data_IF_399130105318
#
_entry.id   IF_399130105318
#
_cell.length_a   1.000
_cell.length_b   1.000
_cell.length_c   1.000
_cell.angle_alpha   90.00
_cell.angle_beta   90.00
_cell.angle_gamma   90.00
#
_symmetry.space_group_name_H-M   'P 1'
#
loop_
_entity.id
_entity.type
_entity.pdbx_description
1 polymer ?
#
# COMPACT_ATOMS: atom_id res chain seq x y z
N UNK A 1 14.72 -4.68 -20.91
CA UNK A 1 13.43 -5.79 -20.10
C UNK A 1 14.02 -6.80 -19.52
N UNK A 2 14.80 -6.21 -17.68
CA UNK A 2 15.25 -7.22 -16.86
C UNK A 2 13.97 -7.93 -16.57
N UNK A 3 14.15 -9.63 -16.71
CA UNK A 3 13.04 -10.19 -15.90
C UNK A 3 12.06 -10.03 -14.69
N UNK A 4 10.99 -9.90 -15.23
CA UNK A 4 10.38 -9.34 -13.41
C UNK A 4 10.75 -10.91 -12.18
N UNK A 5 10.97 -9.53 -11.37
CA UNK A 5 11.28 -10.65 -10.12
C UNK A 5 9.97 -11.73 -9.44
N UNK A 6 9.72 -12.82 -9.19
CA UNK A 6 8.40 -12.61 -8.45
C UNK A 6 7.88 -12.48 -7.48
N UNK A 7 8.61 -11.51 -6.62
CA UNK A 7 8.36 -11.18 -5.17
C UNK A 7 8.09 -10.20 -5.53
N UNK A 8 7.91 -9.14 -6.96
CA UNK A 8 7.58 -7.55 -7.01
C UNK A 8 6.07 -7.96 -7.63
N UNK A 9 6.25 -8.93 -8.55
CA UNK A 9 4.46 -9.53 -8.93
C UNK A 9 3.57 -10.05 -7.47
N UNK A 10 4.15 -10.45 -6.50
CA UNK A 10 3.59 -11.27 -5.26
C UNK A 10 3.05 -9.51 -4.58
N UNK A 11 3.98 -9.00 -4.49
CA UNK A 11 3.98 -7.69 -3.25
C UNK A 11 2.93 -6.56 -4.52
N UNK A 12 2.66 -6.83 -5.60
CA UNK A 12 1.88 -5.70 -6.35
C UNK A 12 0.44 -6.47 -5.92
N UNK A 13 0.62 -7.25 -6.46
CA UNK A 13 -1.10 -8.21 -6.36
C UNK A 13 -1.53 -8.23 -5.10
N UNK A 14 -0.63 -8.49 -3.76
CA UNK A 14 -1.30 -8.23 -2.35
C UNK A 14 -2.01 -6.61 -2.00
N UNK A 15 -0.84 -5.77 -2.78
CA UNK A 15 -0.85 -4.43 -2.66
C UNK A 15 -2.72 -3.91 -3.60
N UNK A 16 -2.31 -4.36 -4.72
CA UNK A 16 -3.93 -4.31 -5.44
C UNK A 16 -5.24 -4.91 -4.54
N UNK A 17 -5.14 -6.09 -3.98
CA UNK A 17 -6.48 -6.91 -3.14
C UNK A 17 -6.73 -6.33 -2.43
N UNK A 18 -5.80 -5.93 -1.38
CA UNK A 18 -5.49 -5.49 0.01
C UNK A 18 -6.69 -3.97 -0.49
N UNK A 19 -5.93 -2.89 -1.45
CA UNK A 19 -6.61 -2.23 -1.70
C UNK A 19 -7.82 -1.89 -2.25
N UNK A 20 -8.24 -2.53 -2.99
CA UNK A 20 -9.52 -2.98 -3.57
C UNK A 20 -10.40 -3.55 -2.64
N UNK A 21 -10.46 -4.28 -1.71
CA UNK A 21 -10.77 -5.13 -0.51
C UNK A 21 -11.11 -3.90 0.11
N UNK A 22 -10.30 -2.79 0.71
CA UNK A 22 -10.37 -2.05 1.64
C UNK A 22 -11.01 -1.03 0.86
N UNK A 23 -11.10 -0.36 -0.25
CA UNK A 23 -12.27 0.53 -0.95
C UNK A 23 -13.46 -0.14 -0.94
N UNK A 24 -13.76 -1.92 -1.38
CA UNK A 24 -15.05 -2.15 -1.54
C UNK A 24 -15.70 -2.27 0.13
N UNK A 25 -15.23 -1.98 1.00
CA UNK A 25 -15.60 -1.91 2.29
C UNK A 25 -15.59 -1.00 2.88
N UNK A 26 -15.01 0.10 1.84
CA UNK A 26 -15.52 1.30 2.12
C UNK A 26 -16.61 2.05 1.79
N UNK A 27 -17.43 1.65 0.57
CA UNK A 27 -17.92 2.00 -0.14
C UNK A 27 -19.63 1.43 -0.16
N UNK A 28 -18.79 0.01 0.54
CA UNK A 28 -20.38 -1.39 0.22
C UNK A 28 -20.59 -1.53 1.93
N UNK A 29 -21.68 -0.94 2.93
CA UNK A 29 -22.20 -1.58 4.07
C UNK A 29 -21.98 -3.02 3.85
N UNK A 30 -21.19 -3.48 4.19
CA UNK A 30 -20.88 -4.93 4.22
C UNK A 30 -20.84 -5.76 6.13
N UNK A 31 -20.69 -4.46 6.84
CA UNK A 31 -20.73 -4.83 8.47
C UNK A 31 -21.80 -3.58 8.93
N UNK A 32 -22.83 -3.56 9.66
CA UNK A 32 -22.94 -2.32 10.38
C UNK A 32 -22.43 -2.16 11.33
N UNK A 33 -21.55 -2.33 11.94
CA UNK A 33 -20.64 -1.99 12.65
C UNK A 33 -19.18 -1.17 12.18
N UNK A 34 -18.92 -1.92 11.24
CA UNK A 34 -18.20 -0.85 10.32
C UNK A 34 -18.72 0.44 9.23
N UNK A 35 -19.91 0.15 9.18
CA UNK A 35 -20.95 1.50 9.01
C UNK A 35 -20.82 2.66 9.82
N UNK A 36 -21.31 1.78 11.37
CA UNK A 36 -21.09 2.67 12.01
C UNK A 36 -19.84 3.91 12.64
N UNK A 37 -18.97 2.52 12.56
CA UNK A 37 -17.24 3.80 12.83
C UNK A 37 -17.09 4.26 11.45
N UNK A 38 -17.09 3.74 10.32
CA UNK A 38 -17.43 5.05 9.10
C UNK A 38 -18.52 6.33 9.28
N UNK A 39 -19.31 6.35 9.83
CA UNK A 39 -20.11 7.25 10.24
C UNK A 39 -19.81 8.13 11.06
N UNK A 40 -19.05 7.70 11.88
CA UNK A 40 -18.28 8.50 13.23
C UNK A 40 -16.80 9.05 12.79
N UNK A 41 -16.12 8.29 11.40
CA UNK A 41 -15.33 8.97 11.32
C UNK A 41 -15.64 9.55 9.68
N UNK A 42 -16.91 9.64 9.41
CA UNK A 42 -17.23 10.22 7.98
C UNK A 42 -17.72 11.50 8.80
N UNK A 43 -18.12 12.17 10.17
CA UNK A 43 -18.13 13.17 10.66
C UNK A 43 -16.82 14.30 10.21
N UNK A 44 -15.68 13.53 10.97
CA UNK A 44 -14.45 14.20 10.13
C UNK A 44 -14.06 13.91 8.87
N UNK A 45 -14.83 14.82 8.20
CA UNK A 45 -14.62 14.82 6.60
C UNK A 45 -13.43 15.02 6.07
N UNK A 46 -12.11 15.44 6.77
CA UNK A 46 -10.74 14.96 6.38
C UNK A 46 -9.95 13.74 6.26
N UNK A 47 -10.63 13.10 7.42
CA UNK A 47 -9.61 11.95 7.99
C UNK A 47 -10.29 10.48 6.92
N UNK A 48 -11.26 10.95 6.53
CA UNK A 48 -12.10 10.21 5.57
C UNK A 48 -11.27 10.19 4.18
N UNK A 49 -11.14 11.17 3.81
CA UNK A 49 -10.09 11.64 2.60
C UNK A 49 -8.86 10.73 3.02
N UNK A 50 -8.12 11.34 3.54
CA UNK A 50 -6.62 10.50 3.82
C UNK A 50 -7.03 9.04 3.83
N UNK A 51 -8.02 8.09 4.36
CA UNK A 51 -7.93 7.05 4.50
C UNK A 51 -8.47 6.56 2.89
N UNK A 52 -9.19 6.89 1.98
CA UNK A 52 -9.84 6.84 0.67
C UNK A 52 -8.63 6.66 0.47
N UNK A 53 -7.92 8.09 0.02
CA UNK A 53 -6.38 8.56 -0.77
C UNK A 53 -5.39 7.18 -0.47
N UNK A 54 -5.01 6.75 0.94
CA UNK A 54 -4.48 6.24 1.24
C UNK A 54 -5.00 4.68 0.61
N UNK A 55 -6.00 4.41 0.43
CA UNK A 55 -6.70 3.20 0.16
C UNK A 55 -6.36 2.62 -1.64
N UNK A 56 -6.74 4.26 -2.47
CA UNK A 56 -6.12 4.28 -3.95
C UNK A 56 -4.68 4.42 -4.18
N UNK A 57 -3.84 4.94 -3.35
CA UNK A 57 -2.56 5.27 -3.47
C UNK A 57 -1.67 3.63 -3.21
N UNK A 58 -2.46 2.55 -2.68
CA UNK A 58 -2.13 1.09 -2.32
C UNK A 58 -2.49 0.28 -3.77
N UNK A 59 -3.64 0.26 -4.18
CA UNK A 59 -3.66 0.00 -5.71
C UNK A 59 -2.96 0.83 -6.66
N UNK A 60 -2.57 1.67 -7.04
CA UNK A 60 -2.08 3.07 -7.86
C UNK A 60 0.03 2.06 -7.63
N UNK A 61 0.47 2.09 -6.70
CA UNK A 61 1.55 1.54 -6.56
C UNK A 61 1.73 -0.01 -6.72
N UNK A 62 0.75 -0.90 -6.46
CA UNK A 62 0.32 -2.01 -7.01
C UNK A 62 0.88 -1.98 -8.43
N UNK A 63 -0.18 -1.44 -8.94
CA UNK A 63 -0.26 -1.38 -10.45
C UNK A 63 1.47 -0.66 -10.90
N UNK A 64 1.46 0.43 -10.88
CA UNK A 64 2.58 0.85 -11.41
C UNK A 64 3.85 -0.07 -10.98
N UNK A 65 4.10 -0.37 -10.27
CA UNK A 65 5.24 -1.65 -10.04
C UNK A 65 5.19 -2.53 -10.95
N UNK A 66 3.84 -3.28 -11.07
CA UNK A 66 4.09 -4.00 -12.00
C UNK A 66 4.37 -3.31 -13.74
N UNK A 67 4.14 -1.96 -13.61
CA UNK A 67 5.17 -1.44 -15.30
C UNK A 67 6.50 -1.01 -14.74
N UNK A 68 6.86 -1.70 -13.65
CA UNK A 68 8.46 -1.48 -13.44
C UNK A 68 8.85 0.37 -13.48
N UNK A 69 8.00 1.34 -12.92
CA UNK A 69 8.29 2.48 -12.47
C UNK A 69 8.69 2.30 -11.28
N UNK A 70 9.94 3.01 -11.26
CA UNK A 70 11.11 3.48 -10.23
C UNK A 70 9.60 4.42 -9.16
N UNK A 71 9.42 5.73 -9.34
CA UNK A 71 8.73 6.22 -8.77
C UNK A 71 7.44 5.23 -7.62
N UNK A 72 6.85 4.40 -8.10
CA UNK A 72 6.00 3.47 -7.64
C UNK A 72 6.58 2.85 -6.70
N UNK A 73 7.75 2.55 -6.57
CA UNK A 73 8.45 2.26 -5.44
C UNK A 73 8.75 3.19 -4.06
N UNK A 74 9.03 4.11 -4.35
CA UNK A 74 9.14 5.44 -3.16
C UNK A 74 7.85 5.62 -3.07
N UNK A 75 6.64 5.56 -3.79
CA UNK A 75 5.30 6.06 -2.96
C UNK A 75 4.77 4.76 -2.10
N UNK A 76 5.19 3.76 -2.44
CA UNK A 76 4.88 2.28 -1.61
C UNK A 76 5.88 2.65 -0.35
N UNK A 77 6.87 3.06 -0.33
CA UNK A 77 7.48 3.55 1.00
C UNK A 77 6.48 4.25 2.17
N UNK A 78 6.82 5.47 1.08
CA UNK A 78 5.43 6.64 1.61
C UNK A 78 4.30 5.97 2.50
N UNK A 79 3.64 5.05 1.79
CA UNK A 79 2.54 4.72 2.34
C UNK A 79 2.97 3.81 3.56
N UNK A 80 3.77 2.75 3.18
CA UNK A 80 4.30 2.15 4.77
C UNK A 80 4.19 3.20 6.05
N UNK A 81 5.35 3.77 5.19
CA UNK A 81 5.12 5.27 6.83
C UNK A 81 4.07 5.48 7.35
N UNK A 82 3.30 6.18 6.40
CA UNK A 82 2.08 6.69 7.13
C UNK A 82 1.42 5.64 7.88
N UNK A 83 1.39 4.38 7.36
CA UNK A 83 0.99 2.96 8.35
C UNK A 83 1.84 2.84 9.37
N UNK A 84 3.02 3.23 9.52
CA UNK A 84 3.73 2.79 10.97
C UNK A 84 3.66 4.36 11.93
N UNK A 85 3.27 5.17 11.34
CA UNK A 85 2.56 6.44 12.11
C UNK A 85 1.68 6.49 12.56
N UNK A 86 0.12 5.64 11.42
CA UNK A 86 -1.26 5.19 12.27
C UNK A 86 -0.64 4.09 13.12
N UNK A 87 0.01 3.34 12.90
CA UNK A 87 0.04 2.04 14.03
C UNK A 87 0.70 2.54 15.50
N UNK A 88 1.08 3.66 15.33
CA UNK A 88 1.83 4.06 16.78
C UNK A 88 1.30 4.83 17.26
N UNK A 89 -0.05 5.70 16.73
CA UNK A 89 -1.44 5.79 17.17
C UNK A 89 -2.39 5.01 18.02
N UNK A 90 -2.31 3.75 16.57
CA UNK A 90 -3.44 3.06 17.76
C UNK A 90 -3.04 1.93 18.40
N UNK A 91 -2.11 1.83 19.01
CA UNK A 91 -1.72 1.20 19.95
C UNK A 91 -0.59 0.37 19.79
N UNK A 92 0.07 -0.26 20.85
CA UNK A 92 1.67 -1.34 20.55
C UNK A 92 1.18 -2.18 19.97
N UNK A 93 -0.04 -3.36 19.69
CA UNK A 93 -0.11 -4.22 18.90
C UNK A 93 -0.07 -3.65 17.04
N UNK A 94 -0.86 -2.75 16.66
CA UNK A 94 -0.83 -2.15 15.69
C UNK A 94 0.06 -1.34 15.37
N UNK A 95 0.82 -0.61 15.98
CA UNK A 95 2.48 -0.81 15.56
C UNK A 95 3.53 -1.86 14.99
N UNK A 96 3.03 -3.12 15.81
CA UNK A 96 4.12 -4.13 15.88
C UNK A 96 3.46 -4.80 14.57
N UNK A 97 2.36 -4.64 13.91
CA UNK A 97 1.94 -5.76 12.76
C UNK A 97 2.47 -4.65 11.66
N UNK A 98 1.95 -3.40 11.93
CA UNK A 98 2.53 -2.29 10.61
C UNK A 98 4.11 -2.03 10.32
N UNK A 99 4.74 -2.67 11.53
CA UNK A 99 6.21 -2.48 11.34
C UNK A 99 6.91 -3.66 10.93
N UNK A 100 6.19 -5.13 11.21
CA UNK A 100 6.59 -6.33 10.04
C UNK A 100 6.02 -6.00 8.89
N UNK A 101 5.05 -5.80 8.70
CA UNK A 101 4.51 -5.94 7.23
C UNK A 101 5.44 -4.69 6.34
N UNK A 102 5.94 -3.29 6.90
CA UNK A 102 7.07 -2.48 6.35
C UNK A 102 7.84 -2.82 5.66
N UNK A 103 8.98 -3.59 7.53
CA UNK A 103 10.02 -4.50 6.85
C UNK A 103 10.28 -5.36 5.92
N UNK A 104 9.09 -6.08 5.77
CA UNK A 104 8.86 -7.65 5.12
C UNK A 104 9.15 -6.90 3.47
N UNK A 105 8.10 -5.77 3.11
CA UNK A 105 7.96 -5.14 1.94
C UNK A 105 8.97 -4.68 1.39
N UNK A 106 9.59 -3.98 2.51
CA UNK A 106 10.66 -3.04 2.31
C UNK A 106 11.98 -4.01 1.94
N UNK A 107 12.65 -4.77 2.82
CA UNK A 107 13.58 -5.80 2.50
C UNK A 107 12.80 -6.28 1.09
N UNK A 108 12.09 -7.02 0.16
CA UNK A 108 11.54 -7.53 -0.82
C UNK A 108 12.02 -6.35 -1.94
N UNK A 109 11.09 -5.15 -1.44
CA UNK A 109 11.35 -4.37 -2.38
C UNK A 109 12.81 -3.43 -2.91
N UNK A 110 13.77 -3.43 -1.76
CA UNK A 110 14.96 -2.77 -2.50
C UNK A 110 16.12 -4.00 -2.12
N UNK A 111 15.86 -5.37 -2.17
CA UNK A 111 16.95 -6.76 -2.59
C UNK A 111 17.41 -6.38 -4.29
N UNK A 112 18.88 -6.58 -4.42
CA UNK A 112 18.94 -5.91 -6.08
C UNK A 112 18.31 -6.37 -7.29
N UNK A 113 17.86 -7.70 -6.98
CA UNK A 113 16.71 -7.92 -8.17
C UNK A 113 16.20 -7.13 -8.42
N UNK A 114 15.39 -6.43 -7.47
CA UNK A 114 14.30 -5.66 -7.78
C UNK A 114 14.93 -4.41 -8.12
N UNK A 115 15.63 -3.92 -7.39
CA UNK A 115 16.68 -2.44 -7.93
C UNK A 115 17.03 -2.27 -9.41
N UNK A 116 17.40 -3.86 -9.89
CA UNK A 116 17.85 -3.92 -11.34
C UNK A 116 16.71 -3.57 -12.43
N UNK A 117 15.10 -4.67 -11.95
CA UNK A 117 14.17 -4.25 -12.82
C UNK A 117 13.23 -3.01 -12.90
N UNK A 118 13.39 -2.09 -11.52
CA UNK A 118 13.35 -0.68 -11.77
C UNK A 118 14.06 -0.14 -12.54
N UNK A 119 15.10 -0.09 -12.57
CA UNK A 119 16.64 0.35 -13.51
C UNK A 119 16.07 0.41 -14.83
N UNK A 120 16.20 -0.83 -15.08
CA UNK A 120 15.67 -1.57 -16.54
C UNK A 120 14.76 -0.45 -17.02
N UNK A 121 13.34 0.22 -16.64
CA UNK A 121 12.34 0.69 -17.20
C UNK A 121 12.96 2.21 -17.62
N UNK A 122 13.90 2.48 -16.74
CA UNK A 122 14.64 4.54 -17.43
C UNK A 122 15.26 4.10 -18.26
N UNK A 123 16.17 3.24 -18.95
CA UNK A 123 17.04 2.99 -20.46
C UNK A 123 15.79 2.39 -21.63
N UNK A 124 14.31 2.57 -21.46
CA UNK A 124 13.73 2.03 -22.76
C UNK A 124 12.90 3.21 -22.96
N UNK A 125 13.19 4.21 -22.20
CA UNK A 125 12.77 5.58 -22.75
C UNK A 125 13.33 7.00 -23.20
#
# INVERSE_FOLDING_TARGET
>A
MGKRPRSITVISWIFIAVGCVALAAALLPFDAAAAQLAAEIKARHLELWFMLIARVLAVVCGVFMLYGFNWARWLLVIWLAYHLVLGALHGPLGLFVHSVLTAVVAYYLFRPRASEYFRGTMADI
#
